data_IF_346853665407
#
_entry.id   IF_346853665407
#
_cell.length_a   1.000
_cell.length_b   1.000
_cell.length_c   1.000
_cell.angle_alpha   90.00
_cell.angle_beta   90.00
_cell.angle_gamma   90.00
#
_symmetry.space_group_name_H-M   'P 1'
#
loop_
_entity.id
_entity.type
_entity.pdbx_description
1 polymer ?
#
# COMPACT_ATOMS: atom_id res chain seq x y z
N UNK A 1 -23.85 20.99 -63.06
CA UNK A 1 -24.39 20.30 -61.43
C UNK A 1 -22.60 19.85 -61.43
N UNK A 2 -21.45 20.46 -61.35
CA UNK A 2 -20.25 20.16 -61.01
C UNK A 2 -19.56 20.85 -59.77
N UNK A 3 -20.19 20.87 -58.32
CA UNK A 3 -19.30 21.85 -57.46
C UNK A 3 -19.16 21.34 -55.74
N UNK A 4 -19.81 20.18 -55.76
CA UNK A 4 -19.98 19.46 -54.59
C UNK A 4 -19.77 18.35 -54.15
N UNK A 5 -18.61 17.81 -54.86
CA UNK A 5 -17.64 16.73 -54.67
C UNK A 5 -16.37 17.09 -54.08
N UNK A 6 -15.63 18.11 -54.17
CA UNK A 6 -14.74 18.47 -53.65
C UNK A 6 -14.55 18.66 -52.31
N UNK A 7 -15.83 19.22 -51.44
CA UNK A 7 -15.71 19.85 -50.22
C UNK A 7 -15.86 18.65 -49.43
N UNK A 8 -16.29 17.65 -49.57
CA UNK A 8 -16.98 16.42 -49.16
C UNK A 8 -15.77 15.39 -49.01
N UNK A 9 -14.45 15.83 -49.90
CA UNK A 9 -12.90 14.98 -50.06
C UNK A 9 -11.95 15.94 -48.58
N UNK A 10 -12.13 16.89 -49.29
CA UNK A 10 -11.49 17.60 -48.07
C UNK A 10 -11.97 17.70 -46.39
N UNK A 11 -13.38 17.53 -46.14
CA UNK A 11 -13.81 17.47 -45.04
C UNK A 11 -13.04 15.71 -44.47
N UNK A 12 -13.57 15.20 -45.28
CA UNK A 12 -13.09 13.30 -44.53
C UNK A 12 -11.80 13.39 -44.51
N UNK A 13 -10.92 13.95 -45.24
CA UNK A 13 -9.29 14.15 -44.86
C UNK A 13 -8.73 14.77 -43.35
N UNK A 14 -9.85 15.58 -43.16
CA UNK A 14 -9.66 16.65 -42.16
C UNK A 14 -10.29 15.94 -40.53
N UNK A 15 -10.90 15.03 -41.07
CA UNK A 15 -12.20 14.09 -39.78
C UNK A 15 -10.90 12.81 -39.69
N UNK A 16 -9.90 12.27 -40.46
CA UNK A 16 -9.37 11.10 -41.02
C UNK A 16 -7.95 11.44 -39.50
N UNK A 17 -7.73 12.94 -40.46
CA UNK A 17 -6.42 13.47 -39.38
C UNK A 17 -6.41 13.80 -38.01
N UNK A 18 -7.99 14.23 -37.68
CA UNK A 18 -8.16 14.42 -36.59
C UNK A 18 -8.15 13.22 -35.78
N UNK A 19 -8.58 12.20 -35.85
CA UNK A 19 -9.21 10.44 -35.48
C UNK A 19 -7.33 10.02 -35.30
N UNK A 20 -6.62 10.45 -36.13
CA UNK A 20 -5.13 9.98 -36.13
C UNK A 20 -4.33 10.30 -35.13
N UNK A 21 -4.66 11.30 -34.41
CA UNK A 21 -3.70 12.48 -33.36
C UNK A 21 -4.29 12.11 -32.06
N UNK A 22 -6.23 11.78 -31.97
CA UNK A 22 -5.88 11.07 -30.70
C UNK A 22 -6.13 9.29 -30.41
N UNK A 23 -5.95 8.88 -31.66
CA UNK A 23 -4.84 7.61 -30.76
C UNK A 23 -3.39 7.16 -30.97
N UNK A 24 -2.44 8.59 -31.05
CA UNK A 24 -1.11 8.89 -30.50
C UNK A 24 -1.26 9.39 -29.19
N UNK A 25 -2.08 10.13 -28.47
CA UNK A 25 -2.09 11.07 -27.30
C UNK A 25 -2.90 10.01 -26.10
N UNK A 26 -3.14 8.49 -26.35
CA UNK A 26 -3.64 8.00 -25.18
C UNK A 26 -3.19 6.52 -24.64
N UNK A 27 -1.55 6.51 -24.63
CA UNK A 27 -1.19 5.62 -23.68
C UNK A 27 0.24 6.16 -22.78
N UNK A 28 -1.03 7.09 -21.95
CA UNK A 28 -0.36 6.97 -20.26
C UNK A 28 -0.92 5.39 -19.84
N UNK A 29 0.36 4.98 -20.17
CA UNK A 29 0.45 3.42 -19.19
C UNK A 29 0.53 3.86 -17.65
N UNK A 30 -0.50 4.17 -17.46
CA UNK A 30 -0.54 3.91 -15.52
C UNK A 30 0.77 2.52 -15.08
N UNK A 31 1.85 3.20 -15.39
CA UNK A 31 2.65 2.27 -14.72
C UNK A 31 2.56 1.65 -13.09
N UNK A 32 1.67 0.70 -13.22
CA UNK A 32 1.86 0.14 -11.15
C UNK A 32 2.77 -0.37 -11.49
N UNK A 33 3.86 0.13 -10.70
CA UNK A 33 4.84 0.15 -10.49
C UNK A 33 4.77 -0.82 -8.93
N UNK A 34 5.46 -2.27 -9.45
CA UNK A 34 5.43 -3.16 -8.33
C UNK A 34 6.24 -2.88 -7.30
N UNK A 35 6.16 -3.58 -6.30
CA UNK A 35 6.29 -2.95 -4.63
C UNK A 35 8.13 -2.86 -4.51
N UNK A 36 9.00 -2.25 -3.70
CA UNK A 36 9.98 -2.69 -3.96
C UNK A 36 10.40 -1.73 -2.87
N UNK A 37 11.70 -2.80 -2.34
CA UNK A 37 12.97 -2.21 -0.96
C UNK A 37 13.49 -1.09 -1.38
N UNK A 38 13.79 -0.46 -0.95
CA UNK A 38 14.46 0.75 -1.29
C UNK A 38 15.49 1.48 0.03
N UNK A 39 15.20 0.53 1.04
CA UNK A 39 15.83 0.86 2.39
C UNK A 39 15.60 -0.06 3.55
N UNK A 40 16.53 0.30 4.51
CA UNK A 40 16.23 -0.13 5.86
C UNK A 40 15.81 0.75 6.56
N UNK A 41 15.06 1.06 8.07
CA UNK A 41 14.77 1.66 9.09
C UNK A 41 15.51 1.63 10.03
N UNK A 42 16.37 2.47 10.28
CA UNK A 42 17.44 2.73 11.58
C UNK A 42 16.89 2.51 13.28
N UNK A 43 16.02 1.34 13.11
CA UNK A 43 15.89 0.92 14.60
C UNK A 43 16.41 -0.54 14.83
N UNK A 44 17.12 -0.72 15.19
CA UNK A 44 17.97 -1.47 15.62
C UNK A 44 17.39 -2.78 15.93
N UNK A 45 17.58 -3.83 14.74
CA UNK A 45 17.82 -5.24 14.29
C UNK A 45 18.77 -5.91 13.20
N UNK A 46 20.19 -5.84 14.22
CA UNK A 46 20.83 -6.55 13.15
C UNK A 46 20.66 -7.72 12.28
N UNK A 47 20.28 -7.57 10.87
CA UNK A 47 21.14 -8.64 10.37
C UNK A 47 21.60 -8.48 8.48
N UNK A 48 22.62 -8.31 8.61
CA UNK A 48 23.24 -8.37 7.13
C UNK A 48 22.99 -9.02 6.45
N UNK A 49 22.52 -9.04 5.12
CA UNK A 49 22.42 -9.74 3.77
C UNK A 49 22.57 -8.70 2.42
N UNK A 50 23.41 -9.55 1.68
CA UNK A 50 23.79 -8.79 0.32
C UNK A 50 22.75 -9.35 -0.64
N UNK A 51 22.95 -7.76 -1.61
CA UNK A 51 21.84 -7.59 -3.00
C UNK A 51 22.22 -9.34 -3.59
N UNK A 52 20.66 -9.74 -3.84
CA UNK A 52 20.32 -10.33 -5.32
C UNK A 52 19.01 -9.81 -5.92
N UNK A 53 18.73 -9.28 -6.99
CA UNK A 53 17.76 -9.16 -7.76
C UNK A 53 17.01 -9.86 -8.21
N UNK A 54 16.36 -10.37 -7.44
CA UNK A 54 14.76 -11.06 -7.78
C UNK A 54 13.75 -10.13 -6.83
N UNK A 55 12.54 -9.72 -7.86
CA UNK A 55 11.17 -9.22 -7.83
C UNK A 55 10.67 -9.92 -6.16
N UNK A 56 11.04 -9.49 -5.46
CA UNK A 56 10.85 -9.88 -3.97
C UNK A 56 9.04 -8.91 -3.89
N UNK A 57 8.79 -10.05 -3.53
CA UNK A 57 7.10 -9.58 -3.55
C UNK A 57 6.68 -9.93 -2.06
N UNK A 58 7.61 -10.59 -1.07
CA UNK A 58 7.84 -10.24 0.47
C UNK A 58 8.38 -9.42 0.83
N UNK A 59 8.40 -8.74 1.67
CA UNK A 59 9.52 -7.90 2.88
C UNK A 59 9.56 -7.93 4.22
N UNK A 60 10.18 -7.44 4.80
CA UNK A 60 10.44 -8.31 6.40
C UNK A 60 10.14 -6.59 7.00
N UNK A 61 9.74 -6.89 8.16
CA UNK A 61 9.61 -5.76 9.38
C UNK A 61 10.94 -4.61 9.35
N UNK A 62 11.12 -3.21 9.14
CA UNK A 62 11.97 -2.02 9.67
C UNK A 62 12.68 -2.18 7.77
N UNK A 63 11.87 -2.85 6.59
CA UNK A 63 12.76 -2.88 5.33
C UNK A 63 11.47 -1.06 4.82
N UNK A 64 11.97 -0.23 4.21
CA UNK A 64 11.78 0.44 3.57
C UNK A 64 11.32 0.13 2.60
N UNK A 65 9.82 0.36 2.08
CA UNK A 65 8.95 -0.45 0.99
C UNK A 65 8.03 0.76 0.22
N UNK A 66 8.86 1.32 -1.23
CA UNK A 66 8.50 2.01 -2.22
C UNK A 66 7.40 1.09 -2.78
N UNK A 67 6.17 1.64 -2.94
CA UNK A 67 4.99 1.05 -3.95
C UNK A 67 3.85 2.19 -4.00
N UNK A 68 3.61 2.39 -5.26
CA UNK A 68 2.53 3.21 -6.02
C UNK A 68 2.22 4.96 -5.48
N UNK A 69 3.93 5.16 -5.47
CA UNK A 69 4.22 6.89 -5.28
C UNK A 69 4.15 6.88 -3.57
N UNK A 70 3.98 6.01 -2.72
CA UNK A 70 4.40 5.89 -1.31
C UNK A 70 5.44 5.34 -0.64
N UNK A 71 5.79 5.50 0.26
CA UNK A 71 7.29 4.78 0.84
C UNK A 71 6.64 4.04 2.28
N UNK A 72 6.65 3.42 2.31
CA UNK A 72 5.92 2.33 3.71
C UNK A 72 6.58 1.80 4.72
N UNK A 73 6.71 2.12 5.94
CA UNK A 73 7.48 1.10 7.24
C UNK A 73 7.00 0.21 8.23
N UNK A 74 7.46 -0.45 8.50
CA UNK A 74 6.65 -0.80 10.13
C UNK A 74 8.15 -0.85 10.52
N UNK A 75 7.94 0.08 11.52
CA UNK A 75 8.44 0.23 12.40
C UNK A 75 8.78 -0.42 13.81
N UNK A 76 7.88 -0.87 14.27
CA UNK A 76 7.92 -2.38 14.97
C UNK A 76 6.50 -2.62 15.01
N UNK A 77 6.55 -3.75 16.31
CA UNK A 77 5.25 -4.89 16.21
C UNK A 77 5.98 -5.11 17.54
N UNK A 78 4.31 -5.23 17.92
CA UNK A 78 3.93 -5.18 19.35
C UNK A 78 3.38 -6.68 19.61
N UNK A 79 3.52 -7.85 20.13
CA UNK A 79 2.99 -8.86 20.36
C UNK A 79 2.71 -8.82 21.82
N UNK A 80 1.17 -9.27 21.86
CA UNK A 80 0.67 -9.58 23.63
C UNK A 80 -0.32 -8.32 23.98
N UNK A 81 0.10 -7.05 23.01
CA UNK A 81 -0.36 -5.69 23.31
C UNK A 81 -1.68 -6.25 24.43
N UNK A 82 -1.09 -5.09 25.22
CA UNK A 82 -2.17 -4.38 26.50
C UNK A 82 -2.89 -3.16 26.45
N UNK A 83 -4.23 -3.14 26.16
CA UNK A 83 -5.09 -2.12 26.10
C UNK A 83 -4.98 -0.91 27.12
N UNK A 84 -4.60 -1.20 28.14
CA UNK A 84 -4.67 -0.43 29.51
C UNK A 84 -6.14 -0.66 30.41
N UNK A 85 -6.80 -1.29 29.25
CA UNK A 85 -8.19 -1.41 29.50
C UNK A 85 -8.71 -2.70 29.88
N UNK A 86 -8.99 -3.32 31.20
CA UNK A 86 -9.42 -4.45 31.44
C UNK A 86 -10.32 -5.35 30.89
N UNK A 87 -11.38 -4.30 30.33
CA UNK A 87 -12.72 -5.06 29.51
C UNK A 87 -11.96 -5.38 28.29
N UNK A 88 -11.28 -4.53 27.66
CA UNK A 88 -10.86 -4.67 26.23
C UNK A 88 -9.52 -5.85 26.37
N UNK A 89 -10.31 -7.24 26.22
CA UNK A 89 -9.24 -7.90 26.32
C UNK A 89 -9.37 -8.86 24.93
N UNK A 90 -8.15 -9.35 23.80
CA UNK A 90 -8.39 -10.54 23.27
C UNK A 90 -9.48 -11.75 23.81
N UNK A 91 -9.89 -12.25 22.77
CA UNK A 91 -10.53 -13.76 22.58
C UNK A 91 -9.46 -14.56 23.37
N UNK A 92 -10.31 -15.61 24.25
CA UNK A 92 -9.29 -17.00 24.37
C UNK A 92 -8.72 -17.56 22.95
N UNK A 93 -7.41 -17.84 23.67
CA UNK A 93 -6.32 -18.23 22.35
C UNK A 93 -6.02 -17.54 21.51
N UNK A 94 -6.27 -15.70 21.69
CA UNK A 94 -5.70 -14.59 20.90
C UNK A 94 -5.07 -13.82 21.52
N UNK A 95 -4.07 -12.92 20.65
CA UNK A 95 -3.62 -12.15 21.14
C UNK A 95 -4.01 -10.99 20.41
N UNK A 96 -3.70 -9.29 20.88
CA UNK A 96 -3.43 -8.08 20.36
C UNK A 96 -1.97 -8.04 19.76
N UNK A 97 -1.70 -8.34 18.68
CA UNK A 97 -0.61 -7.56 18.19
C UNK A 97 -0.58 -5.80 17.15
N UNK A 98 -0.02 -5.32 17.76
CA UNK A 98 0.06 -3.85 17.31
C UNK A 98 1.06 -3.62 16.82
N UNK A 99 1.08 -2.83 15.52
CA UNK A 99 2.22 -2.71 14.47
C UNK A 99 2.17 -1.37 14.42
N UNK A 100 3.39 -0.33 14.80
CA UNK A 100 3.85 0.91 14.38
C UNK A 100 3.89 1.13 13.04
N UNK A 101 3.36 2.17 11.48
CA UNK A 101 3.65 1.90 10.55
C UNK A 101 3.85 3.72 10.42
N UNK A 102 4.86 3.61 9.65
CA UNK A 102 4.73 4.99 8.62
C UNK A 102 4.77 4.78 7.55
N UNK A 103 3.99 5.83 6.91
CA UNK A 103 3.65 6.24 5.38
C UNK A 103 3.97 7.63 4.97
N UNK A 104 4.89 7.67 3.95
CA UNK A 104 5.29 9.35 3.11
C UNK A 104 5.16 8.80 1.70
N UNK A 105 4.37 10.19 1.62
CA UNK A 105 3.90 10.55 -0.01
C UNK A 105 5.45 10.87 -0.77
N UNK A 106 5.49 10.19 -1.60
CA UNK A 106 6.56 10.44 -2.55
C UNK A 106 6.14 10.84 -3.83
N UNK A 107 4.41 10.82 -4.01
CA UNK A 107 4.46 11.04 -5.06
C UNK A 107 4.31 12.70 -5.57
N UNK A 108 3.47 13.02 -6.81
CA UNK A 108 3.39 14.74 -6.90
C UNK A 108 2.07 15.25 -6.25
N UNK A 109 1.62 14.41 -6.23
CA UNK A 109 0.35 14.27 -5.94
C UNK A 109 -0.37 13.86 -4.33
N UNK A 110 -1.41 14.38 -3.79
CA UNK A 110 -2.28 14.28 -2.71
C UNK A 110 -2.36 12.39 -2.99
N UNK A 111 -2.40 11.70 -1.75
CA UNK A 111 -1.91 10.29 -1.13
C UNK A 111 -3.12 10.30 0.22
N UNK A 112 -4.48 8.87 -0.68
CA UNK A 112 -5.02 8.54 0.65
C UNK A 112 -4.41 7.45 1.46
N UNK A 113 -4.48 7.17 2.87
CA UNK A 113 -3.93 6.12 3.38
C UNK A 113 -5.26 5.89 4.40
N UNK A 114 -5.36 4.82 4.74
CA UNK A 114 -6.56 3.92 5.52
C UNK A 114 -6.47 2.64 6.63
N UNK A 115 -6.74 2.61 7.49
CA UNK A 115 -6.14 1.23 8.39
C UNK A 115 -6.44 0.39 7.75
N UNK A 116 -7.75 -0.25 7.33
CA UNK A 116 -8.00 -0.93 6.39
C UNK A 116 -7.32 -1.32 5.34
N UNK A 117 -6.33 -0.50 4.98
CA UNK A 117 -5.35 -0.66 3.79
C UNK A 117 -4.70 -1.96 4.39
N UNK A 118 -4.93 -2.11 5.53
CA UNK A 118 -3.73 -3.52 6.32
C UNK A 118 -4.54 -4.76 6.77
N UNK A 119 -3.74 -5.51 6.24
CA UNK A 119 -4.67 -6.77 6.88
C UNK A 119 -3.21 -7.87 7.58
N UNK A 120 -4.05 -9.30 8.77
CA UNK A 120 -2.92 -9.20 9.09
C UNK A 120 -3.49 -11.21 8.78
N UNK A 121 -2.41 -11.96 7.74
CA UNK A 121 -2.33 -13.55 7.97
C UNK A 121 -1.75 -13.95 8.78
N UNK A 122 -2.16 -15.19 9.15
CA UNK A 122 -1.90 -15.80 10.27
C UNK A 122 -0.91 -17.24 9.38
N UNK A 123 -0.93 -18.18 10.39
CA UNK A 123 0.04 -19.65 9.98
C UNK A 123 -1.10 -20.54 9.13
N UNK A 124 -2.11 -20.42 9.28
CA UNK A 124 -3.27 -21.05 8.86
C UNK A 124 -3.68 -20.65 7.47
N UNK A 125 -3.09 -19.13 6.99
CA UNK A 125 -3.34 -18.50 6.04
C UNK A 125 -4.86 -17.71 6.09
N UNK A 126 -5.76 -17.89 7.32
CA UNK A 126 -6.75 -16.45 7.92
C UNK A 126 -5.86 -14.83 7.73
N UNK A 127 -6.88 -14.53 6.94
CA UNK A 127 -6.76 -13.05 7.20
C UNK A 127 -7.27 -12.16 7.74
N UNK A 128 -7.57 -11.48 8.67
CA UNK A 128 -8.12 -10.64 9.82
C UNK A 128 -7.65 -9.27 9.80
N UNK A 129 -8.86 -8.45 9.76
CA UNK A 129 -9.00 -6.59 9.32
C UNK A 129 -8.61 -6.23 10.75
N UNK A 130 -7.93 -5.23 10.92
CA UNK A 130 -7.83 -4.31 12.09
C UNK A 130 -9.18 -4.47 13.19
N UNK A 131 -8.85 -3.96 14.55
CA UNK A 131 -9.54 -3.90 15.72
C UNK A 131 -9.79 -3.04 15.66
N UNK A 132 -11.24 -2.68 16.44
CA UNK A 132 -11.52 -1.00 16.90
C UNK A 132 -10.61 -1.14 18.47
N UNK A 133 -9.68 -1.64 18.37
CA UNK A 133 -8.83 -1.13 19.46
C UNK A 133 -7.92 -0.29 19.47
N UNK A 134 -8.64 0.47 20.14
CA UNK A 134 -7.64 2.38 20.52
C UNK A 134 -6.36 2.23 21.25
N UNK A 135 -5.46 3.03 20.30
CA UNK A 135 -4.00 2.72 20.66
C UNK A 135 -3.97 4.81 21.17
N UNK A 136 -2.89 4.96 21.98
CA UNK A 136 -2.18 6.59 21.78
C UNK A 136 -2.48 7.14 20.68
N UNK A 137 -1.78 6.42 19.14
CA UNK A 137 -1.09 7.10 18.11
C UNK A 137 -1.99 6.34 16.85
N UNK A 138 -3.92 6.53 17.17
CA UNK A 138 -4.58 5.14 15.71
C UNK A 138 -3.68 5.85 14.63
N UNK A 139 -3.46 4.86 13.77
CA UNK A 139 -3.54 5.18 12.03
C UNK A 139 -4.64 6.24 11.62
N UNK A 140 -5.33 6.26 12.04
CA UNK A 140 -6.74 6.62 11.24
C UNK A 140 -6.92 6.20 10.11
N UNK A 141 -7.68 7.10 9.17
CA UNK A 141 -7.60 7.41 7.41
C UNK A 141 -7.63 9.03 7.16
N UNK A 142 -7.06 9.31 5.94
CA UNK A 142 -7.19 10.46 5.87
C UNK A 142 -5.84 10.66 4.44
N UNK A 143 -5.52 11.55 4.90
CA UNK A 143 -4.85 11.82 3.29
C UNK A 143 -3.20 12.99 3.70
N UNK A 144 -2.30 12.30 2.46
CA UNK A 144 -1.10 13.15 2.68
C UNK A 144 -0.76 14.25 1.59
N UNK A 145 -0.23 15.46 1.58
CA UNK A 145 0.21 16.15 0.94
C UNK A 145 1.55 15.75 0.48
N UNK A 146 2.10 16.15 -0.98
CA UNK A 146 3.42 16.12 -1.13
C UNK A 146 4.11 15.64 -0.26
N UNK A 147 5.03 15.38 0.24
CA UNK A 147 6.26 14.76 1.04
C UNK A 147 5.79 14.69 2.12
N UNK A 148 4.26 14.62 2.48
CA UNK A 148 3.61 14.49 3.89
C UNK A 148 3.80 12.62 4.31
N UNK A 149 3.68 13.27 5.79
CA UNK A 149 4.07 11.46 6.23
C UNK A 149 3.31 11.22 7.49
N UNK A 150 2.39 10.25 7.73
CA UNK A 150 2.29 9.44 8.81
C UNK A 150 2.65 8.42 9.65
N UNK A 151 2.76 8.70 11.11
CA UNK A 151 3.17 8.01 11.55
C UNK A 151 1.75 7.06 12.26
N UNK A 152 1.32 5.89 12.84
CA UNK A 152 0.31 5.05 13.15
C UNK A 152 0.71 4.18 14.14
N UNK A 153 -0.51 3.60 14.37
CA UNK A 153 -0.75 2.21 15.19
C UNK A 153 -1.68 1.68 14.20
N UNK A 154 -1.79 -0.08 14.17
CA UNK A 154 -3.05 -0.87 13.59
C UNK A 154 -2.95 -1.53 14.87
N UNK A 155 -4.23 -2.27 15.38
CA UNK A 155 -4.42 -3.21 16.24
C UNK A 155 -4.61 -4.22 15.52
N UNK A 156 -4.27 -6.04 15.68
CA UNK A 156 -4.85 -7.24 15.07
C UNK A 156 -5.44 -7.61 16.12
N UNK A 157 -6.05 -8.82 16.34
CA UNK A 157 -6.48 -9.58 16.95
C UNK A 157 -6.47 -10.81 15.91
N UNK A 158 -5.58 -11.64 16.32
CA UNK A 158 -4.58 -13.24 15.61
C UNK A 158 -4.75 -14.32 16.77
N UNK A 159 -4.86 -15.40 16.30
CA UNK A 159 -4.34 -16.88 17.07
C UNK A 159 -2.86 -16.28 17.88
N UNK A 160 -2.85 -16.76 19.28
CA UNK A 160 -1.82 -16.34 19.72
C UNK A 160 -0.83 -17.23 18.97
N UNK A 161 0.76 -16.85 19.12
CA UNK A 161 1.83 -17.60 19.00
C UNK A 161 1.83 -18.15 17.38
N UNK A 162 0.90 -17.51 16.38
CA UNK A 162 0.85 -17.69 15.21
C UNK A 162 2.20 -16.96 14.31
N UNK A 163 3.02 -17.26 13.41
CA UNK A 163 3.69 -16.57 12.42
C UNK A 163 2.53 -15.55 11.37
N UNK A 164 3.04 -14.40 11.37
CA UNK A 164 1.91 -13.44 10.81
C UNK A 164 3.03 -13.05 9.98
N UNK A 165 2.11 -12.50 8.59
CA UNK A 165 2.62 -11.45 7.63
C UNK A 165 1.42 -10.51 7.43
N UNK A 166 1.88 -9.67 7.28
CA UNK A 166 0.68 -8.21 7.17
C UNK A 166 1.16 -8.19 5.74
N UNK A 167 -0.27 -7.99 5.23
CA UNK A 167 -0.51 -7.38 3.64
C UNK A 167 -0.89 -5.59 3.84
N UNK A 168 -0.31 -5.30 2.89
CA UNK A 168 -0.82 -3.76 2.95
C UNK A 168 -1.45 -3.74 1.41
N UNK A 169 -2.59 -3.51 1.10
CA UNK A 169 -3.04 -2.68 -0.26
C UNK A 169 -3.97 -1.49 -0.40
N UNK A 170 -3.31 -0.42 -0.53
CA UNK A 170 -3.35 0.43 -0.38
C UNK A 170 -4.38 1.03 -1.43
N UNK A 171 -4.87 0.27 -2.24
CA UNK A 171 -5.92 0.94 -3.48
C UNK A 171 -7.18 -0.58 -3.78
N UNK A 172 -7.99 -0.49 -3.62
CA UNK A 172 -9.32 -1.36 -4.31
C UNK A 172 -9.02 -2.30 -5.35
N UNK A 173 -8.73 -1.53 -6.38
CA UNK A 173 -8.68 -1.82 -7.95
C UNK A 173 -6.76 -2.01 -8.07
N UNK A 174 -6.53 -1.71 -7.11
CA UNK A 174 -5.04 -2.37 -7.53
C UNK A 174 -5.04 -3.82 -7.04
N UNK A 175 -4.38 -4.84 -7.91
CA UNK A 175 -4.50 -6.32 -7.56
C UNK A 175 -3.32 -6.82 -7.16
N UNK A 176 -2.12 -5.95 -6.60
CA UNK A 176 -0.86 -5.45 -5.45
C UNK A 176 -1.03 -5.85 -4.49
N UNK A 177 -0.32 -6.92 -3.58
CA UNK A 177 -0.55 -6.64 -2.42
C UNK A 177 1.07 -6.55 -1.90
N UNK A 178 1.74 -5.77 -1.12
CA UNK A 178 3.08 -5.29 -0.34
C UNK A 178 2.98 -6.80 0.25
N UNK A 179 3.36 -8.45 0.94
CA UNK A 179 3.37 -8.59 1.97
C UNK A 179 4.71 -8.19 2.85
N UNK A 180 4.65 -8.52 4.54
CA UNK A 180 5.52 -7.69 5.03
C UNK A 180 5.79 -9.16 6.28
N UNK A 181 6.70 -9.90 6.16
CA UNK A 181 6.69 -10.69 6.91
C UNK A 181 7.27 -10.11 8.87
N UNK A 182 6.77 -10.59 9.69
CA UNK A 182 6.66 -9.99 11.30
C UNK A 182 7.33 -11.02 11.75
#
# INVERSE_FOLDING_TARGET
MEKNTKKKSSIIKIIIGLILIVIIGGAIASKSSDPKKVGESNSSISSKHSSEKDEKTEFKAGDVISFEGRELVVESVERNYKTGNEFIKPKDGKEYVKVNVKIENKSSEKLSYNTFDFKMEDTNGAIESPTFVSTTNDLSSGELAKCGKKIGSVVFEVPANSKLKMHYQPSFWSNKDVIINM
#
